data_IF_596685253176
#
_entry.id   IF_596685253176
#
_cell.length_a   1.000
_cell.length_b   1.000
_cell.length_c   1.000
_cell.angle_alpha   90.00
_cell.angle_beta   90.00
_cell.angle_gamma   90.00
#
_symmetry.space_group_name_H-M   'P 1'
#
loop_
_entity.id
_entity.type
_entity.pdbx_description
1 polymer ?
#
# COMPACT_ATOMS: atom_id res chain seq x y z
N UNK A 1 23.82 -1.72 -3.15
CA UNK A 1 22.34 -2.27 -2.37
C UNK A 1 21.71 -2.54 -3.14
N UNK A 2 20.60 -3.75 -2.05
CA UNK A 2 19.90 -4.45 -3.18
C UNK A 2 18.82 -3.22 -3.24
N UNK A 3 17.51 -2.81 -3.81
CA UNK A 3 16.57 -2.46 -3.97
C UNK A 3 15.76 -2.85 -3.20
N UNK A 4 14.55 -1.60 -2.29
CA UNK A 4 14.06 -1.68 -1.03
C UNK A 4 12.93 -1.95 -2.05
N UNK A 5 12.00 -2.96 -1.12
CA UNK A 5 10.45 -3.29 -1.51
C UNK A 5 9.95 -2.56 -1.07
N UNK A 6 8.81 -2.05 -1.76
CA UNK A 6 7.91 -0.89 -1.94
C UNK A 6 6.54 -1.63 -1.59
N UNK A 7 5.42 -1.27 -1.10
CA UNK A 7 4.35 -1.59 -1.44
C UNK A 7 3.39 -0.54 -0.70
N UNK A 8 2.38 0.03 -1.95
CA UNK A 8 2.30 1.61 -1.78
C UNK A 8 0.83 1.49 -1.94
N UNK A 9 -0.01 1.53 -0.73
CA UNK A 9 -1.73 1.77 -0.91
C UNK A 9 -2.29 2.66 -0.60
N UNK A 10 -3.77 2.78 -1.25
CA UNK A 10 -4.12 3.75 -1.78
C UNK A 10 -5.08 4.03 -3.20
N UNK A 11 -4.19 3.26 -4.11
CA UNK A 11 -4.68 3.19 -5.58
C UNK A 11 -6.16 2.90 -5.80
N UNK A 12 -6.90 3.21 -6.39
CA UNK A 12 -6.32 4.38 -7.93
C UNK A 12 -5.91 5.55 -7.26
N UNK A 13 -5.94 6.29 -5.91
CA UNK A 13 -6.02 7.74 -5.91
C UNK A 13 -4.56 8.55 -6.60
N UNK A 14 -4.73 9.51 -6.76
CA UNK A 14 -4.03 10.68 -7.24
C UNK A 14 -2.21 10.40 -7.07
N UNK A 15 -2.21 10.75 -5.63
CA UNK A 15 -0.80 10.66 -4.74
C UNK A 15 -0.26 9.25 -4.81
N UNK A 16 -1.25 8.20 -4.44
CA UNK A 16 -0.26 6.78 -4.90
C UNK A 16 0.16 6.48 -5.71
N UNK A 17 -0.86 6.67 -7.25
CA UNK A 17 -0.42 6.59 -8.64
C UNK A 17 0.71 7.68 -8.85
N UNK A 18 1.01 8.47 -8.41
CA UNK A 18 2.26 9.15 -8.58
C UNK A 18 3.02 8.71 -7.86
N UNK A 19 3.14 8.31 -6.66
CA UNK A 19 4.25 7.50 -6.34
C UNK A 19 4.81 6.35 -6.85
N UNK A 20 4.04 5.64 -7.41
CA UNK A 20 4.16 4.46 -7.57
C UNK A 20 4.76 4.72 -9.32
N UNK A 21 4.30 5.41 -10.04
CA UNK A 21 4.97 5.96 -11.20
C UNK A 21 6.36 6.07 -10.57
N UNK A 22 6.35 7.10 -9.77
CA UNK A 22 8.20 7.46 -9.54
C UNK A 22 8.98 5.97 -9.03
N UNK A 23 8.27 5.21 -8.14
CA UNK A 23 8.96 4.46 -7.76
C UNK A 23 9.56 3.35 -8.75
N UNK A 24 8.54 2.91 -9.76
CA UNK A 24 9.18 2.08 -10.81
C UNK A 24 10.15 2.44 -11.78
N UNK A 25 10.00 3.91 -11.95
CA UNK A 25 11.39 4.86 -12.55
C UNK A 25 12.46 5.29 -11.59
N UNK A 26 12.73 4.37 -10.27
CA UNK A 26 13.58 4.53 -9.36
C UNK A 26 14.46 3.12 -9.08
N UNK A 27 15.41 2.81 -9.86
CA UNK A 27 16.14 1.52 -9.66
C UNK A 27 16.43 1.71 -8.16
N UNK A 28 16.40 2.30 -7.21
CA UNK A 28 16.67 2.44 -5.79
C UNK A 28 15.45 1.25 -5.10
N UNK A 29 14.07 1.30 -5.79
CA UNK A 29 12.92 0.51 -5.20
C UNK A 29 12.68 -0.31 -6.21
N UNK A 30 11.71 -1.79 -5.38
CA UNK A 30 10.83 -3.05 -5.70
C UNK A 30 9.66 -2.48 -5.83
N UNK A 31 8.80 -2.02 -6.85
CA UNK A 31 7.08 -1.52 -6.43
C UNK A 31 6.77 -3.61 -5.92
N UNK A 32 6.21 -3.48 -4.97
CA UNK A 32 5.24 -4.31 -5.18
C UNK A 32 3.87 -4.73 -5.62
N UNK A 33 3.54 -5.28 -6.83
CA UNK A 33 2.15 -5.52 -7.34
C UNK A 33 0.92 -5.68 -7.11
N UNK A 34 0.99 -5.29 -5.91
CA UNK A 34 -0.43 -4.83 -4.50
C UNK A 34 -0.52 -3.96 -4.43
N UNK A 35 -1.90 -3.23 -4.21
CA UNK A 35 -1.93 -2.19 -3.18
C UNK A 35 -3.43 -2.30 -2.50
N UNK A 36 -3.63 -2.24 -1.34
CA UNK A 36 -4.87 -2.06 -0.68
C UNK A 36 -5.59 -0.75 -0.96
N UNK A 37 -6.86 -1.19 -0.81
CA UNK A 37 -7.71 -0.06 -1.09
C UNK A 37 -9.09 0.12 -0.28
N UNK A 38 -9.96 0.88 -0.67
CA UNK A 38 -11.59 1.26 -0.04
C UNK A 38 -12.49 0.24 -0.88
N UNK A 39 -13.50 -0.23 0.56
CA UNK A 39 -14.91 -1.04 -0.32
C UNK A 39 -15.37 -0.35 -1.58
N UNK A 40 -15.15 0.74 -1.48
CA UNK A 40 -15.89 1.59 -2.76
C UNK A 40 -15.21 1.55 -4.17
N UNK A 41 -13.99 0.65 -4.14
CA UNK A 41 -13.28 0.59 -5.37
C UNK A 41 -13.51 -1.30 -5.83
N UNK A 42 -14.20 -1.14 -7.23
CA UNK A 42 -14.36 -2.66 -7.27
C UNK A 42 -13.41 -3.29 -8.56
N UNK A 43 -12.97 -2.54 -8.88
CA UNK A 43 -11.46 -2.42 -9.67
C UNK A 43 -10.84 -3.53 -9.23
N UNK A 44 -9.98 -5.12 -10.03
CA UNK A 44 -9.13 -5.48 -9.35
C UNK A 44 -8.04 -4.85 -9.67
N UNK A 45 -7.47 -4.40 -11.05
CA UNK A 45 -5.97 -3.95 -11.15
C UNK A 45 -5.87 -2.38 -11.14
N UNK A 46 -5.05 -1.82 -11.77
CA UNK A 46 -4.87 -0.40 -12.08
C UNK A 46 -3.25 -0.34 -12.48
N UNK A 47 -3.41 -0.02 -13.87
CA UNK A 47 -2.50 -0.13 -14.49
C UNK A 47 -1.55 1.71 -14.22
N UNK A 48 -0.23 1.11 -13.60
CA UNK A 48 0.70 2.40 -13.75
C UNK A 48 1.56 2.09 -14.32
N UNK A 49 2.28 3.01 -15.59
CA UNK A 49 3.25 2.89 -16.80
C UNK A 49 3.41 1.35 -17.44
N UNK A 50 4.04 0.28 -17.48
CA UNK A 50 3.66 -0.89 -18.33
C UNK A 50 4.05 -2.02 -16.59
N UNK A 51 3.41 -1.42 -15.37
CA UNK A 51 3.29 -2.14 -14.70
C UNK A 51 1.60 -2.52 -14.28
N UNK A 52 1.04 -3.62 -13.96
CA UNK A 52 -0.70 -3.88 -13.80
C UNK A 52 -0.36 -4.30 -11.90
N UNK A 53 -1.33 -3.36 -11.01
CA UNK A 53 -1.17 -3.59 -9.89
C UNK A 53 -2.40 -4.09 -9.63
N UNK A 54 -2.46 -5.14 -8.87
CA UNK A 54 -3.40 -5.55 -7.97
C UNK A 54 -4.06 -4.95 -6.67
N UNK A 55 -5.67 -4.29 -7.40
CA UNK A 55 -6.04 -3.91 -6.00
C UNK A 55 -6.75 -5.30 -5.24
N UNK A 56 -6.94 -4.44 -4.01
CA UNK A 56 -6.98 -5.78 -2.73
C UNK A 56 -7.75 -4.42 -1.80
N UNK A 57 -9.08 -4.88 -1.76
CA UNK A 57 -10.36 -4.79 -1.03
C UNK A 57 -10.11 -4.78 0.71
N UNK A 58 -11.06 -4.38 1.75
CA UNK A 58 -10.88 -5.01 3.11
C UNK A 58 -10.80 -6.17 2.99
N UNK A 59 -11.84 -6.75 2.50
CA UNK A 59 -12.17 -8.57 2.87
C UNK A 59 -10.93 -9.67 2.77
N UNK A 60 -10.33 -9.49 1.30
CA UNK A 60 -9.03 -10.29 1.16
C UNK A 60 -7.64 -9.11 1.63
N UNK A 61 -7.04 -8.86 2.27
CA UNK A 61 -6.25 -7.84 2.43
C UNK A 61 -5.41 -8.90 3.46
N UNK A 62 -5.93 -9.52 4.34
CA UNK A 62 -5.67 -10.47 5.56
C UNK A 62 -4.66 -11.37 4.69
N UNK A 63 -4.95 -11.91 3.64
CA UNK A 63 -5.09 -13.34 3.11
C UNK A 63 -3.82 -12.86 2.16
N UNK A 64 -3.99 -11.75 1.14
CA UNK A 64 -3.15 -11.37 0.17
C UNK A 64 -1.54 -10.68 0.66
N UNK A 65 -1.56 -10.23 2.04
CA UNK A 65 -0.59 -9.38 3.17
C UNK A 65 0.00 -10.99 3.99
N UNK A 66 -0.65 -11.97 3.86
CA UNK A 66 0.21 -12.97 4.14
C UNK A 66 1.31 -13.88 3.08
N UNK A 67 0.09 -13.61 2.15
CA UNK A 67 1.18 -14.12 1.09
C UNK A 67 1.96 -14.16 0.38
N UNK A 68 2.24 -12.60 0.54
CA UNK A 68 3.39 -11.24 0.37
C UNK A 68 4.35 -11.53 1.07
N UNK A 69 4.50 -11.54 2.43
CA UNK A 69 5.29 -12.06 3.38
C UNK A 69 5.68 -13.48 3.55
N UNK A 70 4.94 -14.60 2.60
CA UNK A 70 5.88 -15.60 2.62
C UNK A 70 6.51 -15.42 1.43
N UNK A 71 6.31 -14.69 0.29
CA UNK A 71 7.10 -14.52 -1.09
C UNK A 71 8.05 -13.26 -0.90
N UNK A 72 7.66 -12.85 -0.61
CA UNK A 72 8.96 -11.10 -0.40
C UNK A 72 9.77 -11.29 0.69
N UNK A 73 10.90 -10.67 0.88
CA UNK A 73 11.88 -10.35 1.83
C UNK A 73 11.01 -9.31 2.22
N UNK A 74 11.73 -8.45 3.50
CA UNK A 74 10.82 -7.11 3.74
C UNK A 74 10.87 -6.10 3.42
N UNK A 75 9.65 -5.68 3.19
CA UNK A 75 9.04 -4.64 2.85
C UNK A 75 8.49 -3.37 3.30
N UNK A 76 8.10 -1.98 2.52
CA UNK A 76 7.73 -0.84 3.61
C UNK A 76 6.43 -0.71 3.02
N UNK A 77 5.53 -0.06 3.55
CA UNK A 77 4.25 0.25 3.33
C UNK A 77 4.48 1.86 2.98
N UNK A 78 4.05 2.25 1.67
CA UNK A 78 3.59 3.80 1.86
C UNK A 78 2.22 3.60 1.37
N UNK A 79 1.54 4.41 2.72
CA UNK A 79 0.42 4.98 2.61
C UNK A 79 -0.08 6.06 2.12
N UNK A 80 -1.42 6.39 1.00
CA UNK A 80 -1.77 7.44 1.36
C UNK A 80 -2.95 7.27 0.39
N UNK A 81 -3.78 6.81 1.68
CA UNK A 81 -5.18 5.98 1.59
C UNK A 81 -6.46 7.10 1.89
N UNK A 82 -7.71 7.19 2.25
CA UNK A 82 -8.31 7.99 2.66
C UNK A 82 -8.50 8.28 4.56
N UNK A 83 -8.75 9.23 4.97
CA UNK A 83 -8.77 9.71 6.10
C UNK A 83 -9.68 8.68 7.08
N UNK A 84 -10.05 7.98 6.94
CA UNK A 84 -11.23 7.36 7.39
C UNK A 84 -10.46 5.86 7.74
N UNK A 85 -9.02 5.55 6.99
CA UNK A 85 -8.33 4.17 7.08
C UNK A 85 -7.04 4.49 8.02
N UNK A 86 -6.89 5.74 8.11
CA UNK A 86 -5.34 6.17 8.80
C UNK A 86 -5.39 4.96 9.72
N UNK A 87 -6.01 4.88 11.08
CA UNK A 87 -6.09 4.08 12.16
C UNK A 87 -5.86 2.94 11.98
N UNK A 88 -7.02 2.59 10.70
CA UNK A 88 -7.10 0.84 11.05
C UNK A 88 -6.43 0.56 10.23
N UNK A 89 -5.88 0.92 9.21
CA UNK A 89 -4.33 0.87 8.01
C UNK A 89 -3.06 0.45 9.26
N UNK A 90 -3.09 1.37 9.87
CA UNK A 90 -1.93 1.40 11.45
C UNK A 90 -1.82 0.29 12.13
N UNK A 91 -3.01 0.32 12.70
CA UNK A 91 -3.00 -0.96 13.36
C UNK A 91 -2.93 -1.97 12.50
N UNK A 92 -3.16 -2.43 11.44
CA UNK A 92 -2.81 -3.36 10.50
C UNK A 92 -1.51 -3.71 10.32
N UNK A 93 -0.98 -2.49 10.03
CA UNK A 93 0.76 -2.93 9.95
C UNK A 93 1.45 -3.19 11.20
N UNK A 94 1.09 -2.48 12.30
CA UNK A 94 1.19 -2.87 13.52
C UNK A 94 1.11 -4.40 13.92
N UNK A 95 0.06 -5.00 13.75
CA UNK A 95 -0.10 -6.53 13.78
C UNK A 95 0.60 -7.38 12.97
N UNK A 96 1.34 -7.11 11.72
CA UNK A 96 1.52 -7.58 10.47
C UNK A 96 3.05 -7.16 10.75
N UNK A 97 3.81 -6.56 11.91
CA UNK A 97 4.71 -6.18 11.79
C UNK A 97 5.55 -5.37 10.47
N UNK A 98 4.43 -4.59 9.53
CA UNK A 98 5.19 -4.13 8.60
C UNK A 98 5.84 -2.86 9.20
N UNK A 99 7.03 -2.31 8.62
CA UNK A 99 7.00 -0.92 8.69
C UNK A 99 6.31 -0.02 7.22
N UNK A 100 6.10 0.57 7.83
CA UNK A 100 5.27 1.96 7.03
C UNK A 100 5.60 3.57 7.16
N UNK A 101 5.18 4.08 5.87
CA UNK A 101 4.95 5.50 6.09
C UNK A 101 4.17 6.05 5.56
N UNK A 102 2.73 6.70 6.43
CA UNK A 102 1.48 6.99 6.56
C UNK A 102 1.85 8.52 5.99
N UNK A 103 1.37 9.07 4.45
CA UNK A 103 1.36 10.34 4.25
C UNK A 103 -0.23 10.55 4.13
N UNK A 104 -1.00 9.98 4.62
CA UNK A 104 -2.37 10.01 4.40
C UNK A 104 -2.82 10.91 5.95
N UNK A 105 -3.53 12.02 5.27
CA UNK A 105 -3.81 13.48 6.63
C UNK A 105 -5.22 12.90 6.78
N UNK A 106 -5.91 13.22 8.25
CA UNK A 106 -7.02 12.82 8.86
C UNK A 106 -6.51 12.19 9.82
N UNK A 107 -7.31 11.03 9.94
CA UNK A 107 -7.46 9.99 11.24
C UNK A 107 -8.09 10.32 12.45
N UNK A 108 -8.12 9.84 13.31
CA UNK A 108 -8.34 9.96 15.05
C UNK A 108 -7.44 10.80 15.36
N UNK A 109 -7.66 12.14 16.09
CA UNK A 109 -6.45 12.87 16.39
C UNK A 109 -7.08 13.58 18.05
N UNK A 110 -8.12 12.96 18.46
CA UNK A 110 -8.41 13.14 19.50
C UNK A 110 -7.42 12.33 20.39
N UNK A 111 -6.52 13.05 20.92
CA UNK A 111 -5.61 12.25 22.13
C UNK A 111 -6.43 11.73 23.42
N UNK A 112 -6.17 11.31 23.85
CA UNK A 112 -6.79 10.37 25.20
C UNK A 112 -6.66 11.47 26.35
#
# INVERSE_FOLDING_TARGET
MAPIQIMINGLPGNVATALAAHAIADSRFTLIEYSLTGPEITETEHRVKDRAIRLVGPQTRQEVIRSIKETADEFVVVDFTHPSAVNDNARFYCDHRIPFVMGTTGGDRDLP
#
